data_IF_966699062940
#
_entry.id   IF_966699062940
#
_cell.length_a   1.000
_cell.length_b   1.000
_cell.length_c   1.000
_cell.angle_alpha   90.00
_cell.angle_beta   90.00
_cell.angle_gamma   90.00
#
_symmetry.space_group_name_H-M   'P 1'
#
loop_
_entity.id
_entity.type
_entity.pdbx_description
1 polymer ?
#
# COMPACT_ATOMS: atom_id res chain seq x y z
N UNK A 1 -24.31 5.57 7.87
CA UNK A 1 -24.24 4.75 7.03
C UNK A 1 -23.37 5.50 6.35
N UNK A 2 -22.07 4.47 6.00
CA UNK A 2 -20.30 4.65 6.06
C UNK A 2 -21.18 4.83 4.61
N UNK A 3 -19.61 5.17 4.08
CA UNK A 3 -19.38 5.01 2.73
C UNK A 3 -19.14 3.33 1.80
N UNK A 4 -18.89 2.51 2.69
CA UNK A 4 -18.38 1.29 2.53
C UNK A 4 -19.79 0.06 3.13
N UNK A 5 -20.49 0.65 3.36
CA UNK A 5 -21.99 -0.34 3.92
C UNK A 5 -21.79 -1.44 3.03
N UNK A 6 -21.61 -2.68 3.97
CA UNK A 6 -21.29 -4.02 3.28
C UNK A 6 -20.62 -4.17 2.57
N UNK A 7 -20.03 -3.65 2.31
CA UNK A 7 -18.16 -3.98 1.56
C UNK A 7 -17.08 -4.71 2.36
N UNK A 8 -16.86 -5.72 1.35
CA UNK A 8 -15.75 -6.29 1.74
C UNK A 8 -14.55 -5.99 1.40
N UNK A 9 -13.74 -5.80 1.88
CA UNK A 9 -12.08 -6.07 1.32
C UNK A 9 -11.07 -6.86 1.58
N UNK A 10 -9.76 -6.95 1.12
CA UNK A 10 -8.92 -7.92 0.81
C UNK A 10 -7.61 -6.65 0.97
N UNK A 11 -6.89 -6.76 2.00
CA UNK A 11 -5.92 -5.50 2.26
C UNK A 11 -4.53 -6.99 2.44
N UNK A 12 -3.04 -6.81 1.37
CA UNK A 12 -1.71 -6.85 1.80
C UNK A 12 -1.30 -6.42 3.20
N UNK A 13 -0.58 -6.85 3.42
CA UNK A 13 0.17 -6.01 4.86
C UNK A 13 -0.40 -4.80 5.70
N UNK A 14 -1.65 -5.84 6.39
CA UNK A 14 -2.88 -5.11 6.77
C UNK A 14 -2.43 -4.73 8.40
N UNK A 15 -1.25 -5.45 8.40
CA UNK A 15 -1.23 -5.39 10.12
C UNK A 15 -0.25 -4.40 11.26
N UNK A 16 -0.28 -3.67 9.85
CA UNK A 16 0.79 -2.32 10.10
C UNK A 16 0.84 -1.32 9.74
N UNK A 17 1.16 0.32 10.42
CA UNK A 17 1.26 1.14 9.38
C UNK A 17 -0.14 1.57 8.46
N UNK A 18 -0.01 2.01 7.46
CA UNK A 18 -1.14 2.63 6.33
C UNK A 18 -2.01 1.16 6.27
N UNK A 19 -1.90 0.19 5.61
CA UNK A 19 -2.52 -1.25 5.79
C UNK A 19 -3.80 -1.45 7.11
N UNK A 20 -2.73 -1.43 8.18
CA UNK A 20 -3.52 -1.48 9.55
C UNK A 20 -4.84 -0.17 9.24
N UNK A 21 -4.46 0.90 9.38
CA UNK A 21 -5.38 2.51 9.23
C UNK A 21 -6.22 2.32 8.07
N UNK A 22 -5.99 1.80 7.13
CA UNK A 22 -7.05 1.65 6.04
C UNK A 22 -7.93 0.23 6.43
N UNK A 23 -7.28 -1.32 7.35
CA UNK A 23 -8.42 -2.09 7.75
C UNK A 23 -9.12 -1.23 8.89
N UNK A 24 -8.95 -0.97 10.04
CA UNK A 24 -9.48 0.00 10.68
C UNK A 24 -10.60 1.12 10.49
N UNK A 25 -10.04 1.73 9.61
CA UNK A 25 -11.03 3.01 8.43
C UNK A 25 -12.05 2.47 8.00
N UNK A 26 -11.82 0.85 7.05
CA UNK A 26 -12.74 0.40 6.15
C UNK A 26 -13.97 -0.52 7.19
N UNK A 27 -13.39 -0.48 8.39
CA UNK A 27 -14.78 -1.46 9.64
C UNK A 27 -15.21 -0.55 9.99
N UNK A 28 -14.94 1.01 10.61
CA UNK A 28 -15.70 2.08 10.69
C UNK A 28 -16.64 2.95 9.60
N UNK A 29 -16.12 2.77 8.41
CA UNK A 29 -17.06 3.30 6.89
C UNK A 29 -18.05 2.37 6.81
N UNK A 30 -18.39 1.19 7.71
CA UNK A 30 -19.34 -0.01 7.45
C UNK A 30 -19.19 -1.21 6.81
N UNK A 31 -18.02 -1.15 7.00
CA UNK A 31 -17.20 -2.73 5.52
C UNK A 31 -17.59 -3.88 6.70
N UNK A 32 -18.60 -4.75 6.00
CA UNK A 32 -18.94 -5.88 6.52
C UNK A 32 -17.85 -6.71 6.96
N UNK A 33 -16.55 -6.65 6.67
CA UNK A 33 -15.28 -7.50 6.80
C UNK A 33 -13.97 -7.69 5.86
N UNK A 34 -12.87 -7.56 6.55
CA UNK A 34 -11.59 -7.02 5.66
C UNK A 34 -11.05 -9.00 5.49
N UNK A 35 -10.51 -9.19 4.49
CA UNK A 35 -9.85 -10.15 4.26
C UNK A 35 -7.90 -9.37 4.51
N UNK A 36 -6.76 -10.23 5.51
CA UNK A 36 -6.04 -9.43 5.54
C UNK A 36 -4.54 -10.87 5.01
N UNK A 37 -4.07 -10.07 4.08
CA UNK A 37 -2.78 -11.08 4.04
C UNK A 37 -1.71 -10.30 4.52
N UNK A 38 -1.22 -11.16 5.53
CA UNK A 38 0.25 -10.67 6.17
C UNK A 38 1.18 -11.98 6.81
N UNK A 39 2.68 -11.38 6.80
CA UNK A 39 3.73 -12.31 6.84
C UNK A 39 3.85 -13.19 7.67
N UNK A 40 3.62 -12.23 8.66
CA UNK A 40 4.14 -12.96 10.43
C UNK A 40 2.63 -13.53 10.84
N UNK A 41 2.97 -14.39 11.83
CA UNK A 41 1.91 -15.08 12.63
C UNK A 41 1.36 -14.17 13.42
N UNK A 42 2.52 -13.63 14.23
CA UNK A 42 2.43 -12.63 15.27
C UNK A 42 1.29 -11.49 14.77
N UNK A 43 1.92 -10.59 13.63
CA UNK A 43 0.90 -10.18 13.15
C UNK A 43 -0.55 -10.66 12.83
N UNK A 44 -1.01 -11.89 12.43
CA UNK A 44 -2.40 -12.19 12.03
C UNK A 44 -2.54 -12.34 13.60
N UNK A 45 -2.50 -13.10 14.52
CA UNK A 45 -2.74 -13.17 16.02
C UNK A 45 -3.23 -11.74 16.29
N UNK A 46 -2.24 -10.79 16.39
CA UNK A 46 -2.78 -9.48 16.96
C UNK A 46 -4.22 -9.20 16.30
N UNK A 47 -4.51 -9.01 14.93
CA UNK A 47 -5.45 -8.94 14.07
C UNK A 47 -6.90 -9.71 14.31
N UNK A 48 -6.25 -11.07 14.65
CA UNK A 48 -7.67 -11.71 15.23
C UNK A 48 -8.08 -11.20 16.87
N UNK A 49 -6.95 -10.93 17.21
CA UNK A 49 -7.56 -10.47 18.59
C UNK A 49 -8.03 -8.79 18.69
N UNK A 50 -7.71 -8.18 17.76
CA UNK A 50 -8.46 -6.84 18.04
C UNK A 50 -9.55 -6.70 17.00
N UNK A 51 -9.90 -7.67 15.88
CA UNK A 51 -11.06 -8.01 15.06
C UNK A 51 -12.07 -8.36 14.88
N UNK A 52 -11.87 -9.80 15.73
CA UNK A 52 -12.33 -10.94 16.04
C UNK A 52 -13.12 -11.56 14.56
N UNK A 53 -14.05 -11.56 14.46
CA UNK A 53 -15.15 -12.20 13.22
C UNK A 53 -14.73 -11.00 11.79
N UNK A 54 -14.39 -9.74 12.37
CA UNK A 54 -14.99 -8.88 11.35
C UNK A 54 -13.26 -9.07 10.46
N UNK A 55 -12.08 -9.67 10.71
CA UNK A 55 -10.93 -10.06 9.76
C UNK A 55 -10.96 -11.49 9.49
N UNK A 56 -10.38 -12.03 8.14
CA UNK A 56 -10.08 -12.85 7.78
C UNK A 56 -8.78 -12.75 7.74
N UNK A 57 -7.98 -13.60 8.12
CA UNK A 57 -6.23 -13.38 8.29
C UNK A 57 -5.43 -14.72 7.65
N UNK A 58 -5.13 -14.56 6.23
CA UNK A 58 -4.11 -15.33 6.09
C UNK A 58 -2.64 -14.87 6.15
N UNK A 59 -1.98 -16.26 6.85
CA UNK A 59 -0.73 -15.72 6.79
C UNK A 59 0.34 -15.98 5.62
N UNK A 60 0.79 -15.48 5.20
CA UNK A 60 1.66 -15.60 3.61
C UNK A 60 2.22 -14.59 3.36
N UNK A 61 3.44 -15.16 1.77
CA UNK A 61 4.18 -14.06 1.59
C UNK A 61 3.78 -13.40 0.19
N UNK A 62 3.36 -12.38 0.10
CA UNK A 62 3.40 -11.39 -1.04
C UNK A 62 3.28 -12.00 -2.71
N UNK A 63 4.67 -12.72 -2.32
CA UNK A 63 5.27 -12.86 -3.19
C UNK A 63 5.33 -14.38 -3.72
N UNK A 64 4.41 -15.19 -3.25
CA UNK A 64 3.53 -16.48 -3.66
C UNK A 64 2.21 -16.28 -3.58
N UNK A 65 2.14 -16.54 -5.56
CA UNK A 65 0.50 -16.99 -5.76
C UNK A 65 -0.28 -17.64 -5.79
N UNK A 66 0.28 -18.70 -4.63
CA UNK A 66 -0.62 -19.42 -3.67
C UNK A 66 -1.41 -18.91 -2.46
N UNK A 67 -0.14 -17.94 -1.81
CA UNK A 67 -1.06 -17.28 -0.80
C UNK A 67 -1.96 -15.94 -1.01
N UNK A 68 -1.48 -15.23 -2.16
CA UNK A 68 -2.29 -14.34 -2.72
C UNK A 68 -3.78 -15.01 -3.11
N UNK A 69 -4.10 -16.41 -3.41
CA UNK A 69 -5.07 -16.65 -3.79
C UNK A 69 -6.03 -17.34 -2.60
N UNK A 70 -4.69 -18.36 -1.47
CA UNK A 70 -5.48 -18.40 0.04
C UNK A 70 -6.01 -16.91 0.05
N UNK A 71 -5.62 -15.95 0.44
CA UNK A 71 -6.27 -14.67 0.90
C UNK A 71 -7.74 -14.41 0.55
N UNK A 72 -7.69 -14.57 -1.02
CA UNK A 72 -8.93 -14.25 -1.39
C UNK A 72 -10.10 -15.32 -1.02
N UNK A 73 -9.27 -16.21 -1.15
CA UNK A 73 -10.63 -17.75 -0.75
C UNK A 73 -10.81 -17.82 0.43
N UNK A 74 -10.22 -17.68 1.21
CA UNK A 74 -10.05 -17.32 3.19
C UNK A 74 -11.40 -15.87 2.96
N UNK A 75 -11.11 -14.80 2.14
CA UNK A 75 -11.86 -13.73 2.32
C UNK A 75 -13.35 -14.21 1.99
N UNK A 76 -13.71 -14.59 0.30
CA UNK A 76 -14.93 -15.11 0.18
C UNK A 76 -15.52 -16.14 0.78
N UNK A 77 -14.85 -17.13 1.66
CA UNK A 77 -15.38 -18.00 2.30
C UNK A 77 -15.98 -17.32 3.58
N UNK A 78 -15.48 -16.22 4.50
CA UNK A 78 -15.57 -15.53 6.06
C UNK A 78 -16.85 -14.58 5.35
N UNK A 79 -16.98 -13.81 4.06
CA UNK A 79 -17.98 -13.23 3.56
C UNK A 79 -18.55 -13.26 2.62
N UNK A 80 -18.69 -14.01 1.90
CA UNK A 80 -19.22 -14.15 0.70
C UNK A 80 -19.21 -13.54 -0.77
N UNK A 81 -18.29 -12.24 -0.56
CA UNK A 81 -17.51 -11.16 -1.76
C UNK A 81 -16.37 -10.86 -1.92
N UNK A 82 -15.77 -9.93 -2.42
CA UNK A 82 -14.98 -9.12 -1.80
C UNK A 82 -15.26 -8.13 -3.50
N UNK A 83 -15.21 -6.49 -2.67
CA UNK A 83 -15.87 -5.49 -3.42
C UNK A 83 -14.12 -4.81 -3.93
N UNK A 84 -13.38 -5.17 -3.02
CA UNK A 84 -12.03 -3.50 -2.98
C UNK A 84 -10.76 -5.04 -2.44
N UNK A 85 -9.63 -5.05 -3.64
CA UNK A 85 -8.83 -5.37 -3.03
C UNK A 85 -7.56 -3.87 -2.93
N UNK A 86 -6.71 -4.26 -1.59
CA UNK A 86 -5.69 -3.12 -1.47
C UNK A 86 -4.42 -3.51 -1.38
N UNK A 87 -3.94 -3.22 -2.59
CA UNK A 87 -2.16 -3.97 -2.66
C UNK A 87 -1.37 -2.73 -1.81
N UNK A 88 -0.87 -3.45 -0.45
CA UNK A 88 -0.27 -1.90 0.59
C UNK A 88 1.33 -2.64 1.06
N UNK A 89 1.36 -4.26 0.99
CA UNK A 89 2.46 -4.79 1.44
C UNK A 89 3.68 -4.13 0.10
N UNK A 90 5.00 -3.50 1.00
CA UNK A 90 5.86 -3.21 0.15
C UNK A 90 7.62 -2.68 1.22
N UNK A 91 8.24 -2.74 0.75
CA UNK A 91 9.74 -2.77 1.57
C UNK A 91 9.91 -1.54 1.14
N UNK A 92 10.86 -0.69 1.51
CA UNK A 92 11.74 0.78 0.95
C UNK A 92 13.14 0.08 1.37
N UNK A 93 13.74 0.79 0.25
CA UNK A 93 15.61 0.81 0.24
C UNK A 93 16.44 1.84 1.51
N UNK A 94 15.72 2.15 1.98
CA UNK A 94 17.06 3.07 3.12
C UNK A 94 17.51 4.11 2.23
N UNK A 95 17.55 4.88 0.90
CA UNK A 95 17.74 5.63 0.49
C UNK A 95 19.55 4.86 0.02
N UNK A 96 19.21 3.77 -0.27
CA UNK A 96 20.92 3.07 -0.90
C UNK A 96 21.36 3.52 -2.01
N UNK A 97 21.93 4.76 -2.03
CA UNK A 97 22.59 4.70 -3.18
C UNK A 97 23.29 4.13 -4.21
N UNK A 98 23.94 4.20 -5.09
CA UNK A 98 24.41 3.49 -6.28
C UNK A 98 26.11 2.98 -5.52
N UNK A 99 26.09 4.18 -4.99
CA UNK A 99 27.84 4.19 -3.99
C UNK A 99 27.65 3.24 -2.73
N UNK A 100 26.54 3.03 -2.14
CA UNK A 100 26.17 2.59 -1.15
C UNK A 100 26.59 1.00 -1.15
N UNK A 101 25.88 0.65 -2.32
CA UNK A 101 26.21 -1.24 -2.75
C UNK A 101 27.67 -1.26 -2.40
N UNK A 102 28.22 -2.86 -1.89
CA UNK A 102 29.18 -3.46 -2.00
C UNK A 102 29.59 -3.58 -2.62
N UNK A 103 28.88 -4.39 -3.83
CA UNK A 103 29.11 -4.93 -5.21
C UNK A 103 27.88 -4.79 -6.27
N UNK A 104 28.03 -5.20 -7.82
CA UNK A 104 27.09 -5.48 -8.04
C UNK A 104 25.86 -6.48 -7.79
N UNK A 105 26.35 -7.49 -7.29
CA UNK A 105 25.52 -8.59 -6.60
C UNK A 105 24.49 -8.19 -5.32
N UNK A 106 24.95 -7.09 -4.72
CA UNK A 106 24.12 -6.84 -3.61
C UNK A 106 23.26 -5.80 -4.50
N UNK A 107 23.59 -5.03 -5.30
CA UNK A 107 22.58 -4.23 -6.19
C UNK A 107 21.40 -5.50 -6.61
N UNK A 108 21.78 -6.66 -7.30
CA UNK A 108 21.07 -7.28 -8.10
C UNK A 108 20.07 -7.86 -6.98
N UNK A 109 20.37 -8.44 -5.91
CA UNK A 109 19.48 -8.99 -4.79
C UNK A 109 18.42 -8.29 -4.17
N UNK A 110 19.23 -6.83 -4.02
CA UNK A 110 18.40 -5.60 -3.31
C UNK A 110 17.47 -5.11 -4.36
N UNK A 111 17.51 -5.29 -5.61
CA UNK A 111 16.58 -4.95 -6.83
C UNK A 111 15.52 -6.14 -6.94
N UNK A 112 15.93 -7.57 -7.08
CA UNK A 112 14.74 -8.67 -6.99
C UNK A 112 13.98 -8.64 -5.65
N UNK A 113 14.39 -8.41 -4.97
CA UNK A 113 13.67 -8.43 -3.17
C UNK A 113 12.28 -7.15 -3.14
N UNK A 114 12.97 -6.02 -3.66
CA UNK A 114 12.30 -4.74 -3.74
C UNK A 114 11.10 -4.75 -4.75
N UNK A 115 11.10 -5.52 -6.06
CA UNK A 115 10.91 -5.58 -7.04
C UNK A 115 9.57 -6.62 -7.30
N UNK A 116 10.03 -8.15 -6.33
CA UNK A 116 9.16 -8.93 -6.00
C UNK A 116 8.41 -8.63 -5.10
N UNK A 117 8.74 -7.73 -4.28
CA UNK A 117 7.59 -7.54 -2.86
C UNK A 117 7.29 -6.27 -3.74
N UNK A 118 7.28 -5.04 -3.96
CA UNK A 118 6.59 -3.92 -4.17
C UNK A 118 6.12 -4.02 -5.85
N UNK A 119 6.22 -4.78 -6.51
CA UNK A 119 5.48 -4.38 -8.48
C UNK A 119 4.88 -6.69 -8.43
N UNK A 120 5.68 -7.20 -7.95
CA UNK A 120 5.40 -8.51 -8.38
C UNK A 120 4.02 -9.10 -7.71
N UNK A 121 4.28 -8.54 -6.20
CA UNK A 121 3.12 -8.69 -5.00
C UNK A 121 1.96 -8.16 -5.59
N UNK A 122 1.80 -7.15 -5.98
CA UNK A 122 0.42 -6.16 -6.73
C UNK A 122 0.13 -7.01 -7.85
N UNK A 123 0.75 -7.06 -8.48
CA UNK A 123 0.12 -7.95 -9.95
C UNK A 123 -0.38 -9.35 -9.17
N UNK A 124 0.22 -10.34 -8.50
CA UNK A 124 0.25 -11.59 -8.18
C UNK A 124 -1.67 -11.15 -7.17
N UNK A 125 -1.52 -10.38 -6.42
CA UNK A 125 -2.62 -9.87 -5.61
C UNK A 125 -4.02 -9.73 -6.64
N UNK A 126 -3.18 -8.72 -7.23
CA UNK A 126 -4.66 -8.41 -8.71
C UNK A 126 -5.26 -9.46 -9.35
N UNK A 127 -4.20 -10.41 -9.99
CA UNK A 127 -4.39 -11.67 -10.59
C UNK A 127 -5.37 -12.43 -9.76
N UNK A 128 -4.84 -12.78 -8.68
CA UNK A 128 -5.92 -13.87 -7.73
C UNK A 128 -7.35 -13.17 -7.57
N UNK A 129 -7.64 -11.72 -7.49
CA UNK A 129 -8.86 -10.78 -6.63
C UNK A 129 -9.89 -10.78 -8.42
N UNK A 130 -8.84 -10.69 -9.51
CA UNK A 130 -9.73 -10.18 -10.23
C UNK A 130 -10.85 -10.66 -10.76
N UNK A 131 -10.82 -12.07 -10.99
CA UNK A 131 -12.64 -12.41 -11.86
C UNK A 131 -13.52 -12.41 -10.32
N UNK A 132 -12.82 -12.25 -9.12
CA UNK A 132 -14.17 -11.99 -8.10
C UNK A 132 -14.40 -10.18 -8.49
N UNK A 133 -13.57 -9.57 -8.06
CA UNK A 133 -13.79 -8.20 -8.32
C UNK A 133 -14.58 -7.71 -9.82
N UNK A 134 -14.77 -8.49 -10.98
CA UNK A 134 -15.37 -8.70 -12.15
C UNK A 134 -16.66 -8.66 -11.46
N UNK A 135 -16.95 -9.88 -11.00
CA UNK A 135 -18.46 -10.44 -10.05
C UNK A 135 -18.91 -9.11 -9.47
N UNK A 136 -18.27 -8.30 -9.19
CA UNK A 136 -18.99 -7.22 -8.14
C UNK A 136 -18.73 -6.00 -8.43
N UNK A 137 -18.25 -5.69 -9.51
CA UNK A 137 -17.78 -4.69 -10.26
C UNK A 137 -17.08 -3.73 -9.66
N UNK A 138 -16.35 -4.27 -8.62
CA UNK A 138 -15.16 -3.69 -7.42
C UNK A 138 -13.89 -2.95 -8.07
N UNK A 139 -13.33 -2.51 -6.98
CA UNK A 139 -11.68 -1.50 -7.43
C UNK A 139 -10.65 -2.45 -6.57
N UNK A 140 -9.62 -2.08 -7.54
CA UNK A 140 -8.45 -2.20 -6.66
C UNK A 140 -7.50 -0.86 -6.55
N UNK A 141 -6.70 -0.57 -5.07
CA UNK A 141 -6.06 0.30 -4.86
C UNK A 141 -4.58 0.16 -4.86
N UNK A 142 -3.99 0.54 -4.99
CA UNK A 142 -2.29 0.30 -4.57
C UNK A 142 -1.62 1.30 -4.05
N UNK A 143 -0.84 0.92 -2.80
CA UNK A 143 -0.12 2.01 -2.29
C UNK A 143 1.20 2.16 -3.04
N UNK A 144 1.29 3.44 -3.74
CA UNK A 144 2.64 3.98 -3.82
C UNK A 144 3.19 4.73 -3.32
N UNK A 145 3.91 5.60 -3.68
CA UNK A 145 4.86 6.72 -2.96
C UNK A 145 5.15 7.98 -3.88
N UNK A 146 5.05 8.94 -3.22
CA UNK A 146 5.70 10.12 -3.85
C UNK A 146 7.04 10.25 -4.85
N UNK A 147 7.45 8.91 -4.49
CA UNK A 147 8.85 8.13 -4.90
C UNK A 147 8.07 7.05 -6.12
N UNK A 148 6.98 7.72 -7.02
CA UNK A 148 6.18 7.39 -7.79
C UNK A 148 6.36 7.88 -9.04
N UNK A 149 6.63 9.14 -8.50
CA UNK A 149 6.67 10.68 -9.64
C UNK A 149 8.08 11.86 -9.34
N UNK A 150 8.46 11.58 -8.04
CA UNK A 150 9.81 12.42 -7.77
C UNK A 150 11.28 11.60 -7.25
N UNK A 151 12.04 11.77 -7.27
CA UNK A 151 13.17 11.87 -6.96
C UNK A 151 13.36 12.02 -5.33
N UNK A 152 14.08 11.55 -4.72
CA UNK A 152 14.08 11.51 -3.00
C UNK A 152 14.16 10.92 -1.84
N UNK A 153 12.81 10.21 -2.40
CA UNK A 153 12.06 9.42 -1.38
C UNK A 153 12.23 8.31 -0.90
N UNK A 154 13.81 7.67 -1.94
CA UNK A 154 14.30 6.41 -1.20
C UNK A 154 15.43 6.24 -2.46
N UNK A 155 16.18 5.42 -2.16
CA UNK A 155 17.59 5.14 -3.61
C UNK A 155 16.91 4.98 -4.55
N UNK A 156 17.57 4.38 -5.91
CA UNK A 156 17.15 4.00 -6.95
C UNK A 156 15.91 2.89 -7.51
N UNK A 157 16.40 1.96 -6.67
CA UNK A 157 15.99 0.73 -6.84
C UNK A 157 14.26 0.85 -6.53
N UNK A 158 14.04 1.78 -4.86
CA UNK A 158 12.82 1.63 -4.39
C UNK A 158 11.84 2.77 -5.24
N UNK A 159 12.39 4.33 -6.12
CA UNK A 159 11.84 5.19 -6.75
C UNK A 159 11.77 4.15 -8.20
N UNK A 160 12.47 3.16 -8.86
CA UNK A 160 12.06 2.92 -10.15
C UNK A 160 10.90 1.55 -9.55
N UNK A 161 10.93 1.22 -8.40
CA UNK A 161 9.95 0.44 -8.32
C UNK A 161 8.45 0.29 -8.22
N UNK A 162 8.33 1.96 -7.63
CA UNK A 162 7.21 2.91 -7.58
C UNK A 162 6.57 3.88 -8.87
N UNK A 163 7.81 3.93 -9.68
CA UNK A 163 7.49 4.50 -11.16
C UNK A 163 6.79 3.07 -11.43
N UNK A 164 7.61 1.37 -11.86
CA UNK A 164 6.44 0.63 -12.36
C UNK A 164 5.32 0.42 -12.21
N UNK A 165 4.69 1.21 -10.83
CA UNK A 165 3.56 0.79 -10.18
C UNK A 165 2.25 1.74 -10.70
N UNK A 166 2.73 3.11 -11.53
CA UNK A 166 2.25 3.93 -12.05
C UNK A 166 1.86 3.56 -13.43
N UNK A 167 2.75 2.69 -13.94
CA UNK A 167 2.44 1.90 -15.46
C UNK A 167 1.67 0.39 -14.95
N UNK A 168 1.67 -0.08 -14.45
CA UNK A 168 1.14 -1.23 -13.49
C UNK A 168 -0.93 -0.66 -13.15
N UNK A 169 -0.89 -0.31 -12.69
CA UNK A 169 -1.97 0.63 -12.53
C UNK A 169 -2.53 1.16 -13.83
N UNK A 170 -1.90 1.79 -14.63
CA UNK A 170 -2.25 2.34 -15.98
C UNK A 170 -3.07 1.49 -16.53
N UNK A 171 -2.27 0.29 -16.76
CA UNK A 171 -2.41 -0.86 -17.44
C UNK A 171 -3.73 -1.85 -17.45
N UNK A 172 -3.28 -1.98 -15.71
CA UNK A 172 -4.60 -2.67 -15.29
C UNK A 172 -6.36 -1.90 -15.33
N UNK A 173 -6.18 -1.26 -15.52
CA UNK A 173 -7.20 0.56 -15.37
C UNK A 173 -8.08 -0.30 -16.94
N UNK A 174 -7.20 -0.30 -17.95
CA UNK A 174 -7.17 -0.68 -19.27
C UNK A 174 -7.74 -1.63 -19.59
N UNK A 175 -7.52 -2.68 -19.28
CA UNK A 175 -7.53 -4.34 -19.04
C UNK A 175 -8.60 -4.84 -18.62
N UNK A 176 -9.34 -4.24 -17.04
CA UNK A 176 -10.20 -4.78 -16.18
C UNK A 176 -11.73 -3.66 -16.66
N UNK A 177 -11.44 -2.80 -17.26
CA UNK A 177 -12.57 -1.69 -17.58
C UNK A 177 -13.32 -2.51 -18.41
N UNK A 178 -14.64 -2.67 -18.49
CA UNK A 178 -15.37 -1.67 -17.28
C UNK A 178 -15.88 -2.06 -16.14
N UNK A 179 -15.19 -3.58 -16.25
CA UNK A 179 -16.05 -4.32 -14.51
C UNK A 179 -15.20 -3.78 -13.43
N UNK A 180 -13.87 -3.09 -13.31
CA UNK A 180 -13.24 -2.84 -12.28
C UNK A 180 -12.25 -1.79 -12.32
N UNK A 181 -12.47 -0.84 -11.15
CA UNK A 181 -11.90 0.20 -11.28
C UNK A 181 -10.00 -0.19 -10.48
N UNK A 182 -9.22 0.71 -11.43
CA UNK A 182 -7.76 0.23 -10.53
C UNK A 182 -7.61 1.57 -10.53
N UNK A 183 -6.84 2.32 -9.17
CA UNK A 183 -6.03 3.27 -8.94
C UNK A 183 -5.21 3.48 -7.77
N UNK A 184 -4.05 4.58 -7.48
CA UNK A 184 -3.59 4.31 -6.56
C UNK A 184 -3.40 5.54 -5.73
N UNK A 185 -2.87 5.45 -4.24
CA UNK A 185 -2.53 6.69 -3.38
C UNK A 185 -1.29 6.46 -3.36
N UNK A 186 -0.70 7.85 -3.18
CA UNK A 186 1.08 8.07 -3.46
C UNK A 186 1.45 8.95 -2.28
N UNK A 187 1.49 8.21 -0.77
CA UNK A 187 1.90 8.51 0.72
C UNK A 187 3.27 9.63 0.32
N UNK A 188 3.59 10.65 0.83
CA UNK A 188 4.56 10.68 1.36
C UNK A 188 5.34 10.44 2.31
N UNK A 189 6.54 11.24 2.87
CA UNK A 189 6.82 10.28 4.59
C UNK A 189 6.12 10.66 5.39
N UNK A 190 5.72 9.26 5.86
CA UNK A 190 4.71 9.04 6.87
C UNK A 190 5.33 7.64 8.18
N UNK A 191 4.93 8.34 9.31
CA UNK A 191 5.50 7.30 10.24
C UNK A 191 5.01 5.74 10.61
N UNK A 192 5.16 5.12 9.76
CA UNK A 192 5.29 4.16 9.99
C UNK A 192 6.55 3.05 9.79
N UNK A 193 5.99 1.66 10.15
CA UNK A 193 7.27 0.97 10.57
C UNK A 193 7.91 0.15 9.68
N UNK A 194 7.78 0.38 8.19
CA UNK A 194 8.11 0.44 7.19
C UNK A 194 9.58 -0.12 7.22
N UNK A 195 10.20 -1.50 6.25
CA UNK A 195 11.17 -2.04 6.81
C UNK A 195 12.15 -1.77 5.22
N UNK A 196 13.06 -2.32 5.69
CA UNK A 196 14.31 -2.80 4.43
C UNK A 196 14.33 -3.83 3.93
N UNK A 197 14.91 -4.15 2.62
CA UNK A 197 15.39 -5.56 2.45
C UNK A 197 16.68 -6.42 3.34
N UNK A 198 16.09 -7.41 2.92
CA UNK A 198 17.29 -8.50 3.99
C UNK A 198 19.04 -8.37 2.83
N UNK A 199 18.76 -8.14 2.23
CA UNK A 199 20.11 -7.95 1.46
C UNK A 199 20.21 -6.96 1.27
N UNK A 200 19.99 -5.34 2.12
CA UNK A 200 20.83 -4.35 3.24
C UNK A 200 20.90 -4.57 3.97
N UNK A 201 20.34 -6.17 4.92
CA UNK A 201 20.59 -6.06 6.52
C UNK A 201 19.62 -4.74 7.05
N UNK A 202 18.54 -4.67 6.52
CA UNK A 202 17.47 -4.18 6.77
C UNK A 202 16.17 -4.30 7.44
N UNK A 203 16.06 -5.65 7.37
CA UNK A 203 14.66 -6.08 7.73
C UNK A 203 14.12 -5.76 8.99
N UNK A 204 14.85 -5.70 10.10
CA UNK A 204 14.61 -5.20 11.01
C UNK A 204 14.51 -3.67 11.54
N UNK A 205 15.57 -2.55 10.39
CA UNK A 205 15.34 -1.58 10.96
C UNK A 205 13.68 -0.49 10.11
N UNK A 206 13.18 0.08 11.17
CA UNK A 206 12.41 0.56 10.97
C UNK A 206 12.21 2.28 10.07
N UNK A 207 11.45 2.93 9.44
CA UNK A 207 11.12 4.36 9.09
C UNK A 207 11.38 5.01 9.97
N UNK A 208 9.83 4.32 11.10
CA UNK A 208 9.70 5.36 11.81
C UNK A 208 10.83 5.90 13.49
N UNK A 209 11.61 4.78 13.26
CA UNK A 209 13.36 4.82 14.31
C UNK A 209 14.35 5.79 13.77
N UNK A 210 14.25 6.27 12.11
CA UNK A 210 15.24 7.01 11.66
C UNK A 210 15.46 8.34 12.93
N UNK A 211 16.38 8.64 13.25
CA UNK A 211 16.28 9.99 14.30
C UNK A 211 16.32 11.54 12.99
N UNK A 212 15.62 12.37 13.38
CA UNK A 212 15.53 13.50 12.66
C UNK A 212 14.54 13.22 11.85
N UNK A 213 14.19 12.07 10.81
CA UNK A 213 13.41 11.89 9.86
C UNK A 213 11.55 12.70 9.79
N UNK A 214 11.08 12.74 11.04
CA UNK A 214 9.95 13.75 10.95
C UNK A 214 10.78 15.03 10.72
N UNK A 215 11.33 15.18 11.25
CA UNK A 215 11.68 17.10 10.84
C UNK A 215 12.18 17.40 9.71
N UNK A 216 12.97 16.38 9.14
CA UNK A 216 13.02 16.42 7.90
C UNK A 216 11.94 16.38 6.79
N UNK A 217 10.83 15.36 6.62
CA UNK A 217 9.90 15.39 5.94
C UNK A 217 9.36 16.66 6.19
N UNK A 218 8.63 16.90 7.28
CA UNK A 218 8.06 18.50 7.85
C UNK A 218 8.97 19.52 7.12
N UNK A 219 9.81 19.46 6.86
CA UNK A 219 11.19 20.77 6.10
C UNK A 219 11.19 20.65 4.87
N UNK A 220 10.57 19.39 4.78
CA UNK A 220 10.80 19.21 2.66
C UNK A 220 8.74 19.83 1.94
N UNK A 221 7.91 19.49 3.15
CA UNK A 221 6.65 19.58 1.87
C UNK A 221 6.37 21.05 2.65
N UNK A 222 5.34 21.58 1.97
CA UNK A 222 4.68 22.33 2.78
C UNK A 222 3.71 23.05 3.43
N UNK A 223 2.80 21.49 3.76
CA UNK A 223 2.18 21.40 4.84
C UNK A 223 2.93 21.57 6.19
N UNK A 224 3.66 21.31 6.19
CA UNK A 224 4.98 21.50 7.45
C UNK A 224 5.04 20.56 8.54
N UNK A 225 4.30 19.22 8.02
CA UNK A 225 4.45 17.63 8.71
C UNK A 225 4.74 16.85 8.21
N UNK A 226 5.28 15.64 9.50
CA UNK A 226 4.90 14.34 8.50
C UNK A 226 3.94 13.76 8.69
N UNK A 227 2.89 13.22 7.82
CA UNK A 227 1.61 12.37 8.15
C UNK A 227 1.92 11.05 9.08
N UNK A 228 0.92 11.10 9.52
CA UNK A 228 0.22 9.92 10.15
C UNK A 228 -0.31 8.27 9.30
N UNK A 229 -0.46 7.36 10.01
CA UNK A 229 -1.12 6.25 8.46
C UNK A 229 -2.46 6.70 7.95
N UNK A 230 -2.98 7.20 9.32
CA UNK A 230 -4.65 7.44 9.44
C UNK A 230 -4.76 8.72 8.09
N UNK A 231 -4.28 9.72 8.04
CA UNK A 231 -4.01 10.91 6.87
C UNK A 231 -4.30 10.33 5.86
N UNK A 232 -3.66 9.20 5.41
CA UNK A 232 -3.88 8.67 3.74
C UNK A 232 -5.56 8.22 3.84
N UNK A 233 -6.21 7.75 4.77
CA UNK A 233 -7.27 6.85 4.59
C UNK A 233 -8.82 7.00 4.22
N UNK A 234 -9.00 8.56 3.86
CA UNK A 234 -10.07 9.36 3.48
C UNK A 234 -9.68 8.51 1.73
N UNK A 235 -8.52 8.98 1.25
CA UNK A 235 -7.96 8.39 -0.27
C UNK A 235 -8.57 6.98 -0.47
N UNK A 236 -8.36 6.32 0.30
CA UNK A 236 -8.76 4.97 0.23
C UNK A 236 -10.19 4.51 0.38
N UNK A 237 -10.87 5.01 1.02
CA UNK A 237 -12.30 4.80 1.34
C UNK A 237 -13.21 5.83 -0.03
N UNK A 238 -12.67 7.01 -0.32
CA UNK A 238 -13.33 7.92 -1.75
C UNK A 238 -13.15 6.46 -2.99
N UNK A 239 -11.57 5.71 -3.33
CA UNK A 239 -11.66 5.16 -3.89
C UNK A 239 -12.12 3.82 -4.11
N UNK A 240 -11.97 3.35 -2.95
CA UNK A 240 -13.04 1.86 -2.74
C UNK A 240 -14.47 2.23 -3.25
N UNK A 241 -15.53 3.39 -2.51
CA UNK A 241 -16.58 3.65 -2.42
C UNK A 241 -17.14 3.52 -3.94
N UNK A 242 -17.81 2.62 -4.62
CA UNK A 242 -18.29 3.28 -5.74
C UNK A 242 -18.95 3.81 -5.66
N UNK A 243 -20.25 4.35 -5.01
CA UNK A 243 -20.86 5.21 -4.94
C UNK A 243 -20.11 6.82 -5.44
N UNK A 244 -19.21 7.04 -4.98
CA UNK A 244 -18.14 8.04 -4.83
C UNK A 244 -17.15 8.26 -5.92
N UNK A 245 -16.65 7.22 -6.27
CA UNK A 245 -15.88 7.17 -7.43
C UNK A 245 -15.80 6.41 -8.47
N UNK A 246 -17.09 6.41 -9.09
CA UNK A 246 -17.71 5.48 -10.04
C UNK A 246 -16.92 5.67 -11.39
N UNK A 247 -16.49 7.12 -11.59
CA UNK A 247 -16.50 7.97 -13.18
C UNK A 247 -14.48 7.55 -12.94
N UNK A 248 -14.13 7.36 -11.83
CA UNK A 248 -12.65 7.32 -11.58
C UNK A 248 -11.77 5.86 -11.36
N UNK A 249 -11.22 5.75 -12.49
CA UNK A 249 -9.55 4.74 -12.73
C UNK A 249 -8.38 5.36 -13.50
N UNK A 250 -7.43 4.73 -13.27
CA UNK A 250 -6.19 4.91 -13.55
C UNK A 250 -5.54 6.06 -12.83
N UNK A 251 -6.28 6.65 -11.77
CA UNK A 251 -5.62 7.55 -11.30
C UNK A 251 -5.19 7.46 -10.57
N UNK A 252 -4.34 8.15 -9.91
CA UNK A 252 -3.02 8.41 -8.60
C UNK A 252 -3.35 9.65 -7.53
N UNK A 253 -3.87 9.16 -6.43
CA UNK A 253 -4.12 10.51 -5.40
C UNK A 253 -2.56 10.38 -4.84
N UNK A 254 -1.91 11.26 -4.74
CA UNK A 254 -1.01 12.07 -4.13
C UNK A 254 -1.41 13.06 -2.96
N UNK A 255 -0.68 11.75 -1.96
CA UNK A 255 -0.98 12.50 -0.80
C UNK A 255 0.02 12.76 0.92
N UNK A 256 0.90 13.50 0.03
CA UNK A 256 2.39 13.97 0.27
C UNK A 256 2.96 15.24 0.82
N UNK A 257 1.96 15.49 1.31
CA UNK A 257 2.52 16.89 1.72
C UNK A 257 2.59 18.52 0.56
N UNK A 258 2.29 18.20 -0.50
CA UNK A 258 2.50 19.00 -1.09
C UNK A 258 3.60 18.52 -2.30
N UNK A 259 4.26 17.84 -1.79
CA UNK A 259 5.68 17.62 -2.18
C UNK A 259 6.10 18.15 -3.92
N UNK A 260 5.45 18.18 -4.57
CA UNK A 260 5.62 18.56 -5.87
C UNK A 260 5.75 19.92 -5.70
N UNK A 261 5.04 20.64 -5.66
CA UNK A 261 5.14 22.33 -5.25
C UNK A 261 6.61 22.89 -4.27
N UNK A 262 6.94 21.44 -3.74
CA UNK A 262 8.76 21.81 -3.25
C UNK A 262 8.78 23.48 -2.35
N UNK A 263 9.13 23.22 -1.26
CA UNK A 263 9.56 24.37 -0.78
C UNK A 263 9.01 24.49 0.46
N UNK A 264 9.14 25.12 1.91
CA UNK A 264 8.10 25.72 2.56
C UNK A 264 7.95 27.15 1.96
N UNK A 265 6.53 27.87 2.06
CA UNK A 265 6.40 29.37 2.11
C UNK A 265 6.80 29.45 3.43
N UNK A 266 7.61 31.08 3.46
CA UNK A 266 8.62 31.78 4.50
C UNK A 266 7.38 31.75 5.83
N UNK A 267 8.00 31.56 6.95
CA UNK A 267 7.13 31.48 8.35
C UNK A 267 7.46 32.89 8.31
N UNK A 268 5.84 33.15 8.39
CA UNK A 268 5.56 34.93 8.80
C UNK A 268 6.29 34.99 10.39
N UNK A 269 6.55 35.82 10.07
CA UNK A 269 7.52 36.19 11.50
C UNK A 269 6.34 36.45 12.52
#
# INVERSE_FOLDING_TARGET
>A
MGWLDNDVALITGANSGIGLAVLRRFLQEGAKGVGALVRSAQGADALRQEFGNRVAVTVGDVRSATANEEAVAATLSAFGKLDTLVGNAGVWDYFASLRKFADGQQLADTFREVFDVNVMGYLLAAQAAAPVLRETRGSMIFTLSNSSFYAGGGGPVYVASKHACVGMIRQLAYELAPDVRVNGVAPGGTATPLKGPESLGKHDARLSEIPGFSDAVADAVPLSFMAQPEDHTGHYVLLASRTNSCATTANIIQSDGGWEVRGRPPRKA
#
